data_IF_193897832832
#
_entry.id   IF_193897832832
#
_cell.length_a   1.000
_cell.length_b   1.000
_cell.length_c   1.000
_cell.angle_alpha   90.00
_cell.angle_beta   90.00
_cell.angle_gamma   90.00
#
_symmetry.space_group_name_H-M   'P 1'
#
loop_
_entity.id
_entity.type
_entity.pdbx_description
1 polymer ?
#
# COMPACT_ATOMS: atom_id res chain seq x y z
N UNK A 1 -13.03 14.54 12.52
CA UNK A 1 -13.76 14.16 11.18
C UNK A 1 -13.93 13.05 10.09
N UNK A 2 -14.88 12.56 9.65
CA UNK A 2 -15.23 11.73 9.11
C UNK A 2 -14.83 11.80 7.73
N UNK A 3 -14.07 10.61 6.64
CA UNK A 3 -13.77 10.92 5.30
C UNK A 3 -14.85 9.52 4.85
N UNK A 4 -15.42 9.70 3.45
CA UNK A 4 -15.64 8.60 3.15
C UNK A 4 -15.87 8.92 2.01
N UNK A 5 -15.19 7.21 1.38
CA UNK A 5 -14.63 7.64 -0.60
C UNK A 5 -14.90 5.85 -0.79
N UNK A 6 -13.85 5.32 -1.60
CA UNK A 6 -13.91 3.80 -2.24
C UNK A 6 -12.94 3.84 -2.85
N UNK A 7 -12.36 2.62 -3.18
CA UNK A 7 -10.98 1.84 -3.29
C UNK A 7 -11.44 2.00 -5.11
N UNK A 8 -10.08 3.12 -5.15
CA UNK A 8 -10.04 3.33 -6.41
C UNK A 8 -11.47 4.41 -7.43
N UNK A 9 -11.01 4.89 -7.97
CA UNK A 9 -12.50 5.97 -9.04
C UNK A 9 -13.27 4.99 -9.47
N UNK A 10 -14.28 5.13 -8.73
CA UNK A 10 -15.71 4.50 -9.55
C UNK A 10 -16.07 5.15 -10.56
N UNK A 11 -15.42 6.45 -11.11
CA UNK A 11 -16.22 7.13 -11.86
C UNK A 11 -15.03 8.12 -12.56
N UNK A 12 -15.05 9.21 -13.14
CA UNK A 12 -14.36 10.04 -13.97
C UNK A 12 -13.92 10.96 -12.76
N UNK A 13 -12.44 10.94 -12.93
CA UNK A 13 -11.93 11.64 -11.33
C UNK A 13 -12.06 12.83 -11.22
N UNK A 14 -12.55 13.86 -11.83
CA UNK A 14 -13.41 15.31 -11.75
C UNK A 14 -14.87 15.11 -11.36
N UNK A 15 -15.74 13.95 -11.72
CA UNK A 15 -16.88 14.46 -11.09
C UNK A 15 -16.84 13.31 -10.12
N UNK A 16 -15.63 12.33 -9.74
CA UNK A 16 -15.04 11.55 -7.57
C UNK A 16 -14.81 13.19 -7.07
N UNK A 17 -13.76 14.23 -7.20
CA UNK A 17 -13.49 15.38 -6.51
C UNK A 17 -14.79 16.01 -5.96
N UNK A 18 -15.51 16.02 -6.95
CA UNK A 18 -17.34 16.71 -6.70
C UNK A 18 -17.97 15.97 -5.75
N UNK A 19 -17.86 14.45 -6.00
CA UNK A 19 -18.76 13.50 -5.01
C UNK A 19 -18.66 13.35 -3.57
N UNK A 20 -16.77 12.96 -3.54
CA UNK A 20 -15.54 12.30 -2.29
C UNK A 20 -14.92 13.65 -1.91
N UNK A 21 -14.10 13.41 -0.46
CA UNK A 21 -12.94 14.00 -0.45
C UNK A 21 -12.17 13.12 0.06
N UNK A 22 -12.05 11.79 -0.20
CA UNK A 22 -10.72 10.60 -0.03
C UNK A 22 -11.00 9.44 -1.14
N UNK A 23 -10.35 8.98 -1.99
CA UNK A 23 -10.37 7.83 -2.47
C UNK A 23 -9.01 6.86 -2.12
N UNK A 24 -8.80 5.44 -2.21
CA UNK A 24 -8.05 4.88 -1.85
C UNK A 24 -6.99 4.13 -3.11
N UNK A 25 -6.06 4.85 -3.35
CA UNK A 25 -5.50 4.00 -5.10
C UNK A 25 -5.09 2.86 -5.08
N UNK A 26 -5.62 1.90 -4.84
CA UNK A 26 -5.39 0.77 -5.28
C UNK A 26 -4.43 -0.04 -6.26
N UNK A 27 -4.18 0.72 -6.98
CA UNK A 27 -2.90 0.50 -8.45
C UNK A 27 -1.79 0.61 -8.12
N UNK A 28 -1.26 1.18 -6.65
CA UNK A 28 0.33 1.08 -6.14
C UNK A 28 0.23 -0.35 -5.57
N UNK A 29 -0.64 -1.00 -5.07
CA UNK A 29 -0.64 -2.72 -4.47
C UNK A 29 0.00 -3.56 -5.77
N UNK A 30 -0.41 -3.17 -6.77
CA UNK A 30 -0.01 -4.01 -7.82
C UNK A 30 0.91 -3.95 -8.91
N UNK A 31 0.98 -2.30 -9.02
CA UNK A 31 2.29 -1.95 -10.03
C UNK A 31 2.88 -0.75 -9.15
N UNK A 32 4.26 -0.47 -9.69
CA UNK A 32 5.13 0.74 -9.86
C UNK A 32 4.56 1.84 -10.74
N UNK A 33 4.03 2.93 -9.99
CA UNK A 33 3.54 3.57 -10.77
C UNK A 33 4.21 4.45 -11.50
N UNK A 34 4.30 5.39 -12.47
CA UNK A 34 5.23 6.63 -12.86
C UNK A 34 5.14 7.89 -12.00
N UNK A 35 5.99 8.14 -11.43
CA UNK A 35 5.99 9.71 -10.87
C UNK A 35 5.39 10.45 -11.46
N UNK A 36 4.92 10.97 -13.01
CA UNK A 36 4.87 11.79 -13.81
C UNK A 36 2.92 11.52 -13.45
N UNK A 37 2.71 10.07 -13.09
CA UNK A 37 0.97 9.98 -13.04
C UNK A 37 0.53 10.35 -11.66
N UNK A 38 1.47 10.24 -10.77
CA UNK A 38 1.25 10.23 -9.39
C UNK A 38 0.67 11.63 -9.30
N UNK A 39 2.13 12.69 -9.57
CA UNK A 39 1.89 14.34 -9.71
C UNK A 39 0.86 14.57 -10.47
N UNK A 40 0.19 13.74 -11.75
CA UNK A 40 -0.70 14.51 -12.42
C UNK A 40 -2.04 14.67 -11.65
N UNK A 41 -2.01 13.22 -10.75
CA UNK A 41 -3.11 12.99 -10.06
C UNK A 41 -3.39 13.97 -8.79
N UNK A 42 -2.26 14.20 -8.02
CA UNK A 42 -2.14 15.43 -7.18
C UNK A 42 -2.95 16.71 -7.77
N UNK A 43 -2.03 16.79 -8.66
CA UNK A 43 -2.02 18.14 -9.24
C UNK A 43 -4.00 18.28 -9.52
N UNK A 44 -4.22 17.17 -9.73
CA UNK A 44 -6.32 17.35 -10.49
C UNK A 44 -6.80 17.59 -9.48
N UNK A 45 -6.65 17.12 -8.12
CA UNK A 45 -7.46 16.86 -6.63
C UNK A 45 -7.60 18.43 -5.58
N UNK A 46 -8.50 18.56 -5.42
CA UNK A 46 -8.81 19.94 -4.66
C UNK A 46 -7.28 19.49 -3.55
N UNK A 47 -7.15 20.93 -2.99
CA UNK A 47 -6.25 21.25 -1.78
C UNK A 47 -6.78 20.01 -0.62
N UNK A 48 -7.83 19.96 -0.06
CA UNK A 48 -8.33 19.39 0.93
C UNK A 48 -8.50 17.72 0.65
N UNK A 49 -8.37 17.14 -0.42
CA UNK A 49 -8.48 16.00 -0.95
C UNK A 49 -7.51 14.69 -0.12
N UNK A 50 -7.93 14.08 0.01
CA UNK A 50 -7.13 13.07 1.13
C UNK A 50 -6.99 11.89 0.63
N UNK A 51 -5.47 11.67 0.20
CA UNK A 51 -5.09 10.31 -1.07
C UNK A 51 -5.19 9.09 0.16
N UNK A 52 -5.25 7.94 -0.09
CA UNK A 52 -4.43 7.34 0.81
C UNK A 52 -3.92 6.07 -0.57
N UNK A 53 -2.76 5.06 0.18
CA UNK A 53 -2.38 3.88 -0.93
C UNK A 53 -2.42 2.64 -0.42
N UNK A 54 -2.38 1.90 -1.47
CA UNK A 54 -1.94 0.37 -0.77
C UNK A 54 -0.20 0.51 -1.31
N UNK A 55 0.40 0.15 0.15
CA UNK A 55 1.71 -0.30 -0.05
C UNK A 55 1.62 -1.59 -0.99
N UNK A 56 3.09 -1.54 -2.05
CA UNK A 56 3.11 -2.23 -3.05
C UNK A 56 3.25 -4.18 -2.57
N UNK A 57 2.51 -4.64 -3.72
CA UNK A 57 2.14 -6.15 -2.52
C UNK A 57 3.28 -7.18 -3.04
N UNK A 58 4.89 -6.39 -3.24
CA UNK A 58 5.91 -7.03 -2.86
C UNK A 58 6.44 -6.79 -1.31
N UNK A 59 5.69 -6.18 -0.58
CA UNK A 59 5.79 -6.25 1.09
C UNK A 59 5.29 -7.20 1.48
N UNK A 60 4.13 -7.75 1.26
CA UNK A 60 3.39 -8.40 2.33
C UNK A 60 3.60 -9.83 1.41
N UNK A 61 3.05 -10.27 -0.27
CA UNK A 61 2.41 -10.95 -0.93
C UNK A 61 4.16 -12.24 -0.95
N UNK A 62 3.87 -13.08 -0.90
CA UNK A 62 5.11 -13.89 -1.85
C UNK A 62 5.00 -14.31 -2.89
N UNK A 63 6.27 -15.03 -3.36
CA UNK A 63 5.90 -15.20 -5.11
C UNK A 63 5.56 -15.95 -5.45
N UNK A 64 4.84 -16.88 -5.05
CA UNK A 64 3.91 -17.98 -5.32
C UNK A 64 2.50 -17.61 -5.41
N UNK A 65 1.99 -16.31 -4.71
CA UNK A 65 0.88 -15.58 -4.76
C UNK A 65 0.29 -14.89 -6.25
N UNK A 66 -0.70 -15.64 -6.81
CA UNK A 66 -1.17 -15.42 -8.34
C UNK A 66 -1.44 -13.95 -8.37
N UNK A 67 -1.43 -12.99 -7.73
CA UNK A 67 -1.62 -11.46 -7.88
C UNK A 67 -0.59 -11.08 -8.58
N UNK A 68 0.48 -11.41 -8.55
CA UNK A 68 1.34 -11.03 -8.72
C UNK A 68 1.62 -11.20 -10.85
N UNK A 69 0.69 -12.05 -11.37
CA UNK A 69 0.13 -11.97 -12.67
C UNK A 69 0.03 -10.55 -13.04
N UNK A 70 -1.11 -9.41 -12.15
CA UNK A 70 -0.99 -7.89 -12.30
C UNK A 70 0.42 -7.16 -12.37
N UNK A 71 1.45 -7.46 -11.24
CA UNK A 71 2.60 -6.63 -11.66
C UNK A 71 3.03 -6.02 -13.10
N UNK A 72 3.78 -5.15 -13.28
CA UNK A 72 4.70 -4.54 -13.88
C UNK A 72 6.46 -5.32 -13.33
N UNK A 73 6.66 -5.55 -12.21
CA UNK A 73 8.04 -5.32 -11.72
C UNK A 73 8.07 -7.28 -12.00
N UNK A 74 9.58 -6.81 -12.09
CA UNK A 74 9.90 -9.12 -12.26
C UNK A 74 10.53 -9.47 -11.10
N UNK A 75 9.86 -10.41 -10.31
CA UNK A 75 10.28 -10.96 -8.88
C UNK A 75 11.86 -11.35 -9.23
N UNK A 76 12.50 -11.07 -8.23
CA UNK A 76 13.54 -11.67 -7.96
C UNK A 76 13.87 -11.65 -6.46
N UNK A 77 14.81 -12.43 -5.72
CA UNK A 77 14.59 -12.82 -4.14
C UNK A 77 13.66 -13.49 -3.65
N UNK A 78 13.50 -13.13 -2.24
CA UNK A 78 12.32 -13.19 -1.17
C UNK A 78 11.80 -12.25 -0.86
N UNK A 79 10.54 -12.21 -1.52
CA UNK A 79 9.68 -10.87 -1.00
C UNK A 79 8.15 -11.32 -0.21
N UNK A 80 7.52 -10.51 -0.18
CA UNK A 80 6.54 -10.61 0.61
C UNK A 80 6.61 -11.00 2.17
N UNK A 81 5.36 -11.13 2.92
CA UNK A 81 5.43 -11.68 4.47
C UNK A 81 5.83 -10.56 5.66
N UNK A 82 6.08 -9.29 5.13
CA UNK A 82 6.84 -8.26 6.11
C UNK A 82 8.05 -8.99 6.09
N UNK A 83 9.03 -10.02 5.31
CA UNK A 83 10.22 -10.63 5.64
C UNK A 83 11.38 -9.01 5.93
N UNK A 84 12.12 -9.24 6.90
CA UNK A 84 13.28 -7.96 7.30
C UNK A 84 14.12 -8.20 5.89
N UNK A 85 14.03 -8.47 4.40
CA UNK A 85 14.78 -8.81 3.24
C UNK A 85 15.04 -7.22 2.70
N UNK A 86 16.27 -7.19 2.07
CA UNK A 86 16.45 -5.85 1.43
C UNK A 86 15.52 -5.68 -0.05
N UNK A 87 14.45 -6.50 -0.51
CA UNK A 87 13.92 -6.66 -1.48
C UNK A 87 12.66 -6.48 -1.12
N UNK A 88 11.78 -6.40 0.29
CA UNK A 88 11.20 -5.76 1.47
C UNK A 88 10.97 -4.78 1.46
N UNK A 89 12.57 -4.24 1.85
CA UNK A 89 12.46 -2.59 2.29
C UNK A 89 12.60 -1.62 1.09
N UNK A 90 13.24 -2.28 -0.16
CA UNK A 90 12.83 -1.59 -1.42
C UNK A 90 11.67 -1.53 -1.76
N UNK A 91 10.80 -2.10 -1.87
CA UNK A 91 9.28 -1.85 -1.72
C UNK A 91 8.51 -0.65 -0.98
N UNK A 92 9.18 -1.18 -0.07
CA UNK A 92 8.69 -0.11 1.44
C UNK A 92 8.92 1.04 1.18
N UNK A 93 10.44 1.40 0.38
CA UNK A 93 11.01 3.01 -0.26
C UNK A 93 10.09 3.15 -1.18
N UNK A 94 10.18 1.99 -2.07
CA UNK A 94 9.43 2.76 -3.89
C UNK A 94 7.74 3.11 -3.06
N UNK A 95 6.77 2.57 -1.71
CA UNK A 95 5.90 2.83 -1.59
C UNK A 95 6.09 4.47 -0.54
N UNK A 96 6.87 4.25 0.13
CA UNK A 96 6.72 5.78 0.70
C UNK A 96 7.16 7.12 -0.70
N UNK A 97 7.98 6.46 -1.45
CA UNK A 97 8.09 7.62 -3.03
C UNK A 97 6.63 7.74 -3.28
N UNK A 98 6.29 6.93 -3.76
CA UNK A 98 4.59 6.84 -4.38
C UNK A 98 3.74 8.10 -3.94
N UNK A 99 4.26 7.68 -1.84
CA UNK A 99 2.72 8.11 -1.51
C UNK A 99 3.21 9.74 -1.25
N UNK A 100 4.43 9.89 -1.26
CA UNK A 100 5.23 11.25 -1.10
C UNK A 100 4.87 11.93 -2.06
N UNK A 101 4.58 11.91 -3.36
CA UNK A 101 4.72 12.54 -4.92
C UNK A 101 3.15 12.46 -4.95
N UNK A 102 2.35 11.44 -4.59
CA UNK A 102 0.78 11.77 -4.85
C UNK A 102 0.38 12.87 -3.84
N UNK A 103 0.98 12.75 -2.52
CA UNK A 103 1.05 13.42 -1.35
C UNK A 103 -0.19 12.70 -0.37
N UNK A 104 0.14 11.52 -0.65
CA UNK A 104 -1.05 10.97 0.33
C UNK A 104 -0.55 11.12 1.56
N UNK A 105 -2.12 10.70 2.70
CA UNK A 105 -1.56 11.06 3.99
C UNK A 105 -1.24 9.21 4.53
N UNK A 106 -1.99 8.31 3.71
CA UNK A 106 -2.35 7.25 4.17
C UNK A 106 -1.66 5.97 3.87
N UNK A 107 -0.97 4.67 3.96
CA UNK A 107 -0.48 3.84 3.36
C UNK A 107 -1.16 2.86 4.26
N UNK A 108 -2.02 1.87 3.54
CA UNK A 108 -2.37 0.75 3.74
C UNK A 108 -1.46 -0.88 3.41
N UNK A 109 -1.30 -1.19 4.89
CA UNK A 109 -0.17 -2.73 4.65
C UNK A 109 -1.46 -3.72 4.52
N UNK A 110 -1.87 -4.30 3.18
CA UNK A 110 -2.64 -5.37 3.28
C UNK A 110 -1.69 -6.83 3.61
N UNK A 111 -2.07 -7.38 4.20
CA UNK A 111 -1.71 -8.99 4.31
C UNK A 111 -2.53 -9.90 3.92
N UNK A 112 -1.65 -10.99 3.31
CA UNK A 112 -1.97 -12.01 2.72
C UNK A 112 -2.83 -13.25 3.67
N UNK A 113 -3.34 -14.04 3.05
CA UNK A 113 -4.85 -14.88 4.40
C UNK A 113 -3.65 -15.71 4.20
N UNK A 114 -2.26 -16.13 4.11
CA UNK A 114 -1.59 -17.01 4.41
C UNK A 114 -0.31 -16.28 6.01
N UNK A 115 -0.62 -15.31 5.93
CA UNK A 115 0.05 -14.50 7.37
C UNK A 115 -0.79 -14.63 8.43
N UNK A 116 -0.19 -15.96 9.09
CA UNK A 116 -1.26 -16.31 10.07
C UNK A 116 -0.62 -15.63 11.57
N UNK A 117 -1.11 -16.28 12.75
CA UNK A 117 -1.11 -15.49 13.98
C UNK A 117 0.08 -16.93 14.65
N UNK A 118 1.14 -16.98 13.91
CA UNK A 118 2.66 -17.98 14.62
C UNK A 118 3.83 -16.96 14.43
N UNK A 119 4.81 -17.34 14.89
CA UNK A 119 5.78 -16.71 15.87
C UNK A 119 6.87 -16.27 14.47
N UNK A 120 7.19 -16.95 13.73
CA UNK A 120 7.67 -16.08 12.53
C UNK A 120 6.87 -15.16 11.77
N UNK A 121 5.31 -14.69 11.91
CA UNK A 121 4.88 -13.86 11.19
C UNK A 121 5.20 -12.69 12.38
N UNK A 122 4.97 -13.13 13.48
CA UNK A 122 5.25 -11.79 14.40
C UNK A 122 6.51 -10.81 14.36
N UNK A 123 7.72 -12.31 14.82
CA UNK A 123 8.86 -11.34 14.30
C UNK A 123 9.30 -11.00 13.00
N UNK A 124 8.72 -11.49 12.23
CA UNK A 124 8.55 -10.68 10.85
C UNK A 124 7.91 -9.09 10.96
N UNK A 125 7.10 -9.14 11.40
CA UNK A 125 6.10 -7.94 11.36
C UNK A 125 7.13 -7.02 12.41
N UNK A 126 7.72 -7.60 13.56
CA UNK A 126 8.09 -6.44 14.30
C UNK A 126 9.49 -6.03 13.76
N UNK A 127 10.66 -6.98 13.45
CA UNK A 127 11.41 -6.52 12.53
C UNK A 127 11.19 -5.60 11.81
N UNK A 128 10.38 -6.19 10.36
CA UNK A 128 9.68 -4.82 9.47
C UNK A 128 9.40 -3.70 10.28
N UNK A 129 8.43 -3.72 11.03
CA UNK A 129 8.21 -2.02 11.47
C UNK A 129 8.76 -1.37 12.60
N UNK A 130 10.00 -2.24 12.96
CA UNK A 130 11.36 -1.57 13.71
C UNK A 130 12.31 -1.01 12.68
N UNK A 131 12.61 -1.21 11.65
CA UNK A 131 13.53 -1.02 10.61
C UNK A 131 13.36 0.25 9.70
N UNK A 132 11.75 -0.22 9.38
CA UNK A 132 11.06 0.75 8.57
C UNK A 132 11.43 2.40 8.67
N UNK A 133 11.46 3.16 7.67
CA UNK A 133 10.95 4.50 7.80
C UNK A 133 9.81 4.95 7.85
N UNK A 134 8.97 5.22 8.53
CA UNK A 134 7.58 5.65 8.41
C UNK A 134 7.47 7.01 7.77
N UNK A 135 8.37 8.14 7.71
CA UNK A 135 7.93 9.53 7.61
C UNK A 135 6.61 10.04 8.25
N UNK A 136 5.84 11.34 7.47
CA UNK A 136 4.86 11.35 8.28
C UNK A 136 3.37 10.58 8.03
N UNK A 137 4.00 9.67 7.29
CA UNK A 137 2.92 8.77 6.65
C UNK A 137 1.64 8.04 7.76
N UNK A 138 0.66 7.79 8.09
CA UNK A 138 -0.33 6.99 8.51
C UNK A 138 -0.52 5.49 7.82
N UNK A 139 -0.11 4.79 8.88
CA UNK A 139 0.25 3.54 8.19
C UNK A 139 -0.72 2.81 8.85
N UNK A 140 -1.58 1.88 7.78
CA UNK A 140 -3.27 1.28 8.38
C UNK A 140 -2.27 -0.45 7.98
N UNK A 141 -3.26 -1.28 9.00
CA UNK A 141 -2.34 -2.29 8.52
C UNK A 141 -3.94 -3.88 8.66
N UNK A 142 -4.36 -4.79 7.49
CA UNK A 142 -5.36 -4.91 7.18
C UNK A 142 -5.23 -6.54 7.30
N UNK A 143 -5.54 -7.04 8.26
CA UNK A 143 -5.32 -8.31 8.25
C UNK A 143 -6.54 -9.45 7.78
N UNK A 144 -6.55 -10.46 6.92
CA UNK A 144 -7.03 -11.14 6.02
C UNK A 144 -7.45 -12.61 6.23
N UNK A 145 -6.55 -13.12 7.49
CA UNK A 145 -6.16 -14.35 7.70
C UNK A 145 -6.12 -14.67 9.32
N UNK A 146 -6.86 -13.17 10.08
CA UNK A 146 -6.29 -14.33 11.53
C UNK A 146 -7.56 -14.27 12.20
N UNK A 147 -7.22 -14.75 13.02
CA UNK A 147 -9.12 -15.31 13.87
C UNK A 147 -9.39 -13.96 14.87
N UNK A 148 -10.68 -13.94 15.03
CA UNK A 148 -11.49 -12.64 15.44
C UNK A 148 -10.77 -13.10 17.13
N UNK A 149 -10.24 -14.00 17.37
CA UNK A 149 -9.87 -14.24 19.10
C UNK A 149 -8.79 -13.37 19.38
N UNK A 150 -7.67 -13.05 18.43
CA UNK A 150 -6.61 -12.48 19.10
C UNK A 150 -5.85 -13.28 19.30
#
# INVERSE_FOLDING_TARGET
MILVGTCGFCEAKKRYFEDFSTVEVQQTFYKILQEKTLQKWGKEAPEDFVFSIKGFQGITHPPNSPIWRRSNVKLSGNVGLLRPTEEVFKYWELTLKEAEVLGARFILIQLPKSFKESEESFANAEKFFEQIERKEFEIAVELRGWSERG
#
